data_IF_814597640045
#
_entry.id   IF_814597640045
#
_cell.length_a   1.000
_cell.length_b   1.000
_cell.length_c   1.000
_cell.angle_alpha   90.00
_cell.angle_beta   90.00
_cell.angle_gamma   90.00
#
_symmetry.space_group_name_H-M   'P 1'
#
loop_
_entity.id
_entity.type
_entity.pdbx_description
1 polymer ?
#
# COMPACT_ATOMS: atom_id res chain seq x y z
N UNK A 1 -33.05 -0.65 -28.51
CA UNK A 1 -31.99 -0.09 -27.93
C UNK A 1 -31.42 -1.30 -27.26
N UNK A 2 -30.80 -2.65 -27.77
CA UNK A 2 -29.45 -2.29 -28.46
C UNK A 2 -27.99 -2.69 -27.07
N UNK A 3 -27.94 -2.41 -25.70
CA UNK A 3 -26.85 -2.46 -24.63
C UNK A 3 -27.14 -3.78 -24.32
N UNK A 4 -28.43 -5.16 -24.28
CA UNK A 4 -27.95 -6.34 -23.32
C UNK A 4 -27.98 -7.26 -24.30
N UNK A 5 -27.35 -7.11 -25.54
CA UNK A 5 -27.25 -8.15 -26.38
C UNK A 5 -25.34 -8.12 -26.48
N UNK A 6 -24.58 -7.28 -26.41
CA UNK A 6 -22.89 -7.48 -26.59
C UNK A 6 -22.72 -8.03 -24.98
N UNK A 7 -23.01 -8.78 -23.69
CA UNK A 7 -22.16 -9.21 -23.25
C UNK A 7 -21.96 -10.74 -23.42
N UNK A 8 -22.67 -10.94 -23.96
CA UNK A 8 -22.47 -12.82 -24.05
C UNK A 8 -21.81 -12.96 -25.75
N UNK A 9 -21.01 -12.56 -26.51
CA UNK A 9 -20.35 -12.43 -27.40
C UNK A 9 -18.59 -12.51 -27.84
N UNK A 10 -18.12 -12.40 -26.55
CA UNK A 10 -17.28 -12.29 -26.27
C UNK A 10 -16.89 -13.56 -25.65
N UNK A 11 -17.57 -14.59 -25.09
CA UNK A 11 -16.91 -15.85 -24.48
C UNK A 11 -16.62 -16.66 -25.51
N UNK A 12 -17.09 -16.82 -26.94
CA UNK A 12 -17.30 -17.78 -27.93
C UNK A 12 -16.00 -17.58 -29.23
N UNK A 13 -15.24 -16.92 -28.65
CA UNK A 13 -13.85 -16.66 -29.94
C UNK A 13 -12.67 -16.79 -29.41
N UNK A 14 -12.40 -17.62 -28.00
CA UNK A 14 -10.76 -17.96 -27.76
C UNK A 14 -11.21 -19.32 -28.52
N UNK A 15 -10.54 -19.65 -29.82
CA UNK A 15 -10.13 -20.67 -30.89
C UNK A 15 -9.29 -21.37 -30.25
N UNK A 16 -9.43 -22.69 -30.67
CA UNK A 16 -8.64 -23.75 -30.37
C UNK A 16 -6.76 -23.31 -30.01
N UNK A 17 -6.50 -23.83 -28.68
CA UNK A 17 -5.01 -23.30 -28.32
C UNK A 17 -4.35 -24.56 -28.97
N UNK A 18 -3.71 -24.95 -30.32
CA UNK A 18 -2.14 -25.83 -30.53
C UNK A 18 -1.55 -24.21 -30.19
N UNK A 19 -0.74 -23.95 -29.35
CA UNK A 19 0.26 -22.88 -29.15
C UNK A 19 0.71 -22.40 -27.87
N UNK A 20 1.32 -23.57 -27.02
CA UNK A 20 1.73 -22.64 -25.80
C UNK A 20 2.58 -21.82 -26.19
N UNK A 21 3.06 -20.85 -26.75
CA UNK A 21 3.56 -19.77 -27.16
C UNK A 21 3.20 -18.84 -27.49
N UNK A 22 1.76 -18.70 -27.88
CA UNK A 22 0.81 -17.42 -27.90
C UNK A 22 0.47 -16.71 -26.77
N UNK A 23 0.87 -17.15 -25.50
CA UNK A 23 0.13 -16.82 -24.50
C UNK A 23 0.63 -15.27 -23.78
N UNK A 24 1.85 -14.84 -24.04
CA UNK A 24 2.36 -13.76 -23.25
C UNK A 24 1.98 -12.39 -23.77
N UNK A 25 1.65 -12.10 -25.31
CA UNK A 25 1.97 -10.71 -26.26
C UNK A 25 -0.06 -10.54 -25.74
N UNK A 26 -0.71 -11.01 -26.21
CA UNK A 26 -2.45 -11.23 -26.25
C UNK A 26 -2.75 -11.02 -24.73
N UNK A 27 -2.65 -11.74 -24.15
CA UNK A 27 -2.87 -11.73 -22.86
C UNK A 27 -2.42 -10.40 -21.93
N UNK A 28 -1.25 -9.78 -22.07
CA UNK A 28 -0.89 -8.45 -21.62
C UNK A 28 -1.68 -7.61 -22.39
N UNK A 29 -1.84 -7.49 -23.13
CA UNK A 29 -2.48 -6.61 -24.85
C UNK A 29 -4.08 -6.48 -23.71
N UNK A 30 -5.00 -7.96 -23.52
CA UNK A 30 -6.48 -8.35 -23.26
C UNK A 30 -6.24 -7.24 -21.44
N UNK A 31 -5.10 -7.62 -20.83
CA UNK A 31 -5.47 -6.92 -19.04
C UNK A 31 -5.05 -5.34 -19.36
N UNK A 32 -4.20 -5.02 -20.12
CA UNK A 32 -4.12 -3.24 -20.25
C UNK A 32 -5.37 -2.84 -20.83
N UNK A 33 -6.01 -3.52 -21.81
CA UNK A 33 -7.27 -3.01 -22.30
C UNK A 33 -8.61 -2.66 -21.89
N UNK A 34 -8.58 -4.11 -20.83
CA UNK A 34 -9.70 -3.85 -19.47
C UNK A 34 -9.18 -2.89 -18.30
N UNK A 35 -7.89 -2.89 -17.54
CA UNK A 35 -7.41 -1.59 -16.75
C UNK A 35 -7.69 -0.58 -17.54
N UNK A 36 -7.36 -0.30 -18.85
CA UNK A 36 -7.45 1.29 -19.13
C UNK A 36 -9.19 1.13 -19.23
N UNK A 37 -9.93 0.17 -19.49
CA UNK A 37 -11.37 0.81 -19.65
C UNK A 37 -12.31 0.67 -18.46
N UNK A 38 -11.50 0.94 -17.44
CA UNK A 38 -12.21 0.63 -16.09
C UNK A 38 -12.30 2.31 -15.63
N UNK A 39 -13.16 2.57 -14.49
CA UNK A 39 -14.48 4.08 -14.23
C UNK A 39 -13.15 4.42 -13.22
N UNK A 40 -12.49 3.66 -12.36
CA UNK A 40 -11.80 3.73 -11.45
C UNK A 40 -10.70 2.70 -10.45
N UNK A 41 -9.74 3.21 -10.16
CA UNK A 41 -9.08 2.07 -9.31
C UNK A 41 -9.30 0.83 -8.76
N UNK A 42 -10.16 1.14 -7.84
CA UNK A 42 -10.90 -0.53 -7.61
C UNK A 42 -11.44 -1.27 -8.33
N UNK A 43 -12.47 -0.75 -9.71
CA UNK A 43 -12.74 -1.75 -10.67
C UNK A 43 -11.27 -1.54 -11.79
N UNK A 44 -10.54 -1.17 -11.72
CA UNK A 44 -9.24 -1.29 -12.61
C UNK A 44 -8.69 -3.10 -11.90
N UNK A 45 -8.95 -3.16 -10.43
CA UNK A 45 -7.96 -3.78 -9.60
C UNK A 45 -9.02 -5.20 -9.80
N UNK A 46 -10.55 -5.13 -9.74
CA UNK A 46 -11.70 -6.34 -10.28
C UNK A 46 -11.15 -6.65 -10.98
N UNK A 47 -11.23 -6.25 -12.59
CA UNK A 47 -11.43 -6.26 -13.70
C UNK A 47 -9.57 -7.13 -14.36
N UNK A 48 -8.02 -6.60 -13.09
CA UNK A 48 -7.86 -7.07 -13.57
C UNK A 48 -6.94 -8.57 -12.88
N UNK A 49 -7.86 -8.85 -11.53
CA UNK A 49 -8.03 -9.39 -11.00
C UNK A 49 -8.41 -10.88 -12.02
N UNK A 50 -10.04 -10.62 -12.48
CA UNK A 50 -10.92 -11.72 -12.82
C UNK A 50 -10.05 -12.00 -14.44
N UNK A 51 -9.15 -11.17 -15.51
CA UNK A 51 -7.94 -11.74 -16.56
C UNK A 51 -6.63 -12.16 -16.19
N UNK A 52 -6.32 -11.89 -15.12
CA UNK A 52 -5.20 -12.87 -14.72
C UNK A 52 -5.74 -14.66 -13.69
N UNK A 53 -7.17 -14.61 -13.38
CA UNK A 53 -7.74 -15.50 -12.95
C UNK A 53 -7.91 -16.45 -14.00
N UNK A 54 -8.83 -16.11 -15.38
CA UNK A 54 -8.64 -17.06 -16.48
C UNK A 54 -7.32 -17.32 -17.04
N UNK A 55 -6.47 -16.61 -17.30
CA UNK A 55 -4.52 -16.40 -17.46
C UNK A 55 -4.57 -17.93 -16.92
N UNK A 56 -4.46 -17.53 -15.51
CA UNK A 56 -3.96 -19.07 -14.50
C UNK A 56 -4.67 -20.33 -14.86
N UNK A 57 -6.04 -20.03 -15.02
CA UNK A 57 -6.96 -21.54 -15.67
C UNK A 57 -6.20 -21.88 -17.00
N UNK A 58 -5.23 -21.02 -17.83
CA UNK A 58 -5.35 -21.69 -19.55
C UNK A 58 -3.93 -22.14 -19.19
N UNK A 59 -3.19 -21.46 -18.69
CA UNK A 59 -1.67 -22.02 -18.58
C UNK A 59 -2.03 -23.54 -17.38
N UNK A 60 -2.53 -23.77 -16.75
CA UNK A 60 -2.77 -25.01 -15.73
C UNK A 60 -3.32 -26.19 -17.03
N UNK A 61 -4.52 -25.61 -17.56
CA UNK A 61 -5.01 -26.20 -18.64
C UNK A 61 -3.32 -26.85 -20.13
N UNK A 62 -3.26 -25.85 -20.54
CA UNK A 62 -2.17 -26.41 -21.91
C UNK A 62 -0.68 -26.89 -20.65
N UNK A 63 -0.48 -26.79 -19.41
CA UNK A 63 0.31 -27.71 -18.92
C UNK A 63 -0.27 -29.16 -18.30
N UNK A 64 -1.28 -29.20 -18.34
CA UNK A 64 -2.11 -30.56 -18.26
C UNK A 64 -2.13 -30.87 -19.58
N UNK A 65 -2.37 -30.68 -20.73
CA UNK A 65 -2.20 -31.17 -22.00
C UNK A 65 -0.76 -31.28 -22.76
N UNK A 66 0.14 -31.00 -21.80
CA UNK A 66 1.62 -30.98 -22.35
C UNK A 66 1.48 -32.22 -21.71
N UNK A 67 1.45 -32.39 -20.67
CA UNK A 67 2.06 -33.74 -19.67
C UNK A 67 0.88 -35.08 -20.52
N UNK A 68 0.10 -34.94 -21.08
CA UNK A 68 -0.93 -36.08 -22.03
C UNK A 68 -0.45 -35.91 -23.09
N UNK A 69 0.21 -35.14 -23.92
CA UNK A 69 0.72 -35.53 -25.12
C UNK A 69 1.96 -36.09 -25.18
N UNK A 70 2.56 -36.05 -24.32
CA UNK A 70 4.05 -36.40 -23.87
C UNK A 70 3.72 -38.45 -23.94
N UNK A 71 2.36 -39.19 -24.02
CA UNK A 71 2.71 -40.27 -23.28
C UNK A 71 2.39 -41.05 -24.20
N UNK A 72 3.29 -40.88 -25.11
CA UNK A 72 3.11 -41.78 -26.53
C UNK A 72 4.23 -42.32 -26.75
N UNK A 73 5.58 -41.68 -26.37
CA UNK A 73 6.71 -42.44 -26.70
C UNK A 73 7.89 -43.03 -25.44
N UNK A 74 7.74 -43.66 -24.90
CA UNK A 74 8.21 -44.87 -23.90
C UNK A 74 9.46 -44.51 -23.68
N UNK A 75 9.42 -43.59 -22.73
CA UNK A 75 10.65 -43.19 -21.55
C UNK A 75 10.65 -43.64 -20.09
N UNK A 76 11.46 -44.68 -19.63
CA UNK A 76 11.51 -44.99 -18.39
C UNK A 76 10.44 -44.39 -16.62
N UNK A 77 10.81 -44.90 -16.00
CA UNK A 77 10.24 -44.76 -14.75
C UNK A 77 10.23 -43.41 -14.67
N UNK A 78 9.57 -42.69 -13.51
CA UNK A 78 9.58 -41.49 -13.15
C UNK A 78 10.31 -40.94 -12.21
N UNK A 79 11.83 -40.67 -12.34
CA UNK A 79 12.21 -40.35 -11.64
C UNK A 79 12.86 -38.83 -11.48
N UNK A 80 12.45 -38.37 -12.23
CA UNK A 80 11.94 -37.16 -12.84
C UNK A 80 10.99 -35.87 -12.08
N UNK A 81 10.04 -36.45 -12.07
CA UNK A 81 8.74 -36.00 -10.93
C UNK A 81 8.97 -35.88 -9.85
N UNK A 82 9.84 -37.00 -8.95
CA UNK A 82 9.90 -36.51 -7.61
C UNK A 82 10.59 -35.16 -7.10
N UNK A 83 11.69 -35.27 -7.92
CA UNK A 83 12.98 -34.32 -7.93
C UNK A 83 12.74 -32.64 -8.31
N UNK A 84 11.49 -32.51 -9.30
CA UNK A 84 11.12 -31.65 -10.14
C UNK A 84 10.27 -30.86 -8.85
N UNK A 85 8.81 -31.94 -8.58
CA UNK A 85 8.39 -31.40 -7.31
C UNK A 85 9.13 -30.90 -5.93
N UNK A 86 9.94 -31.96 -5.55
CA UNK A 86 10.88 -30.91 -4.72
C UNK A 86 11.54 -30.01 -5.01
N UNK A 87 12.28 -29.79 -5.97
CA UNK A 87 12.59 -28.47 -6.48
C UNK A 87 12.02 -27.44 -6.33
N UNK A 88 10.17 -27.24 -6.85
CA UNK A 88 9.45 -26.32 -6.88
C UNK A 88 8.91 -26.48 -5.41
N UNK A 89 8.78 -27.37 -4.45
CA UNK A 89 8.59 -26.99 -2.95
C UNK A 89 9.98 -26.38 -2.10
N UNK A 90 10.78 -26.63 -2.62
CA UNK A 90 12.01 -25.99 -2.13
C UNK A 90 12.22 -24.50 -2.62
N UNK A 91 11.71 -24.27 -3.73
CA UNK A 91 12.09 -23.01 -4.13
C UNK A 91 10.57 -21.86 -3.45
N UNK A 92 9.71 -22.76 -3.41
CA UNK A 92 8.38 -22.03 -2.55
C UNK A 92 8.92 -22.00 -1.46
N UNK A 93 9.49 -22.44 -0.54
CA UNK A 93 9.78 -22.79 0.91
C UNK A 93 11.03 -21.14 0.98
N UNK A 94 11.97 -21.40 -0.47
CA UNK A 94 12.93 -20.26 -0.13
C UNK A 94 12.38 -18.80 -0.67
N UNK A 95 11.69 -18.71 -1.69
CA UNK A 95 10.25 -17.57 -1.45
C UNK A 95 9.59 -16.98 -0.54
N UNK A 96 8.91 -17.84 0.25
CA UNK A 96 8.33 -17.64 1.75
C UNK A 96 9.30 -17.10 2.36
N UNK A 97 10.35 -17.62 2.79
CA UNK A 97 11.33 -17.04 3.71
C UNK A 97 12.06 -15.65 3.36
N UNK A 98 12.03 -15.28 1.73
CA UNK A 98 12.57 -13.99 1.54
C UNK A 98 11.44 -12.81 1.98
N UNK A 99 10.10 -13.74 1.46
CA UNK A 99 9.07 -12.67 1.77
C UNK A 99 8.87 -12.93 3.05
N UNK A 100 9.10 -13.28 4.01
CA UNK A 100 8.88 -13.17 5.08
C UNK A 100 10.20 -12.46 5.90
N UNK A 101 11.54 -12.53 5.26
CA UNK A 101 12.54 -11.39 6.07
C UNK A 101 12.34 -10.21 5.47
N UNK A 102 11.71 -9.70 4.28
CA UNK A 102 11.20 -8.68 3.80
C UNK A 102 9.93 -7.80 4.24
N UNK A 103 9.07 -8.90 4.78
CA UNK A 103 7.95 -8.02 5.85
C UNK A 103 8.47 -7.86 7.42
N UNK A 104 9.72 -8.47 7.73
CA UNK A 104 10.24 -8.09 8.92
C UNK A 104 11.26 -6.53 8.56
N UNK A 105 11.67 -6.82 7.41
CA UNK A 105 12.38 -5.58 7.54
C UNK A 105 11.33 -3.95 7.65
N UNK A 106 10.56 -4.49 6.65
CA UNK A 106 9.60 -3.19 6.32
C UNK A 106 8.41 -3.21 7.49
N UNK A 107 8.27 -4.02 8.50
CA UNK A 107 7.16 -3.87 9.63
C UNK A 107 8.67 -2.95 10.41
N UNK A 108 9.75 -3.12 10.70
CA UNK A 108 10.87 -2.57 11.57
C UNK A 108 10.97 -0.93 11.15
N UNK A 109 11.01 -0.86 9.46
CA UNK A 109 11.17 0.47 9.16
C UNK A 109 9.78 1.78 9.29
N UNK A 110 8.45 0.73 9.29
CA UNK A 110 7.25 1.42 9.95
C UNK A 110 7.64 1.68 11.04
N UNK A 111 7.71 0.89 11.94
CA UNK A 111 7.67 0.93 13.74
C UNK A 111 9.33 2.09 14.09
N UNK A 112 9.75 2.35 13.27
CA UNK A 112 10.90 3.30 13.10
C UNK A 112 9.97 4.28 13.40
N UNK A 113 9.58 4.49 11.82
CA UNK A 113 8.97 5.73 11.42
C UNK A 113 7.62 6.43 12.53
N UNK A 114 6.94 5.18 12.98
CA UNK A 114 5.72 5.84 13.92
C UNK A 114 6.37 6.06 15.46
N UNK A 115 7.50 5.63 15.69
CA UNK A 115 8.19 5.87 16.89
C UNK A 115 8.67 7.39 16.78
N UNK A 116 9.67 7.69 15.52
CA UNK A 116 9.99 9.78 15.50
C UNK A 116 8.67 10.03 15.39
N UNK A 117 7.27 9.54 14.76
CA UNK A 117 6.40 10.60 14.96
C UNK A 117 6.02 10.72 16.24
N UNK A 118 5.30 9.59 17.03
CA UNK A 118 4.70 9.79 18.67
C UNK A 118 6.08 11.10 18.96
N UNK A 119 7.56 10.64 18.93
CA UNK A 119 8.19 11.47 19.42
C UNK A 119 8.42 13.37 18.75
N UNK A 120 7.93 13.47 17.98
CA UNK A 120 7.58 14.70 17.58
C UNK A 120 6.42 15.14 17.94
N UNK A 121 5.27 14.22 17.73
CA UNK A 121 4.23 14.85 18.49
C UNK A 121 4.29 14.91 19.85
N UNK A 122 5.07 14.64 20.65
CA UNK A 122 4.99 14.85 22.05
C UNK A 122 6.20 16.21 21.99
N UNK A 123 7.01 16.30 21.40
CA UNK A 123 7.89 17.30 22.10
C UNK A 123 6.84 18.60 21.13
N UNK A 124 5.80 18.66 20.22
CA UNK A 124 4.97 19.95 19.64
C UNK A 124 4.16 19.99 20.69
N UNK A 125 3.50 18.94 20.94
CA UNK A 125 2.76 18.91 22.69
C UNK A 125 3.17 19.91 23.73
N UNK A 126 4.46 19.92 24.21
CA UNK A 126 5.28 20.02 25.22
C UNK A 126 5.61 21.45 24.99
N UNK A 127 6.02 21.71 23.59
CA UNK A 127 6.30 23.06 23.25
C UNK A 127 5.10 23.92 23.36
N UNK A 128 3.84 23.56 22.81
CA UNK A 128 2.42 24.22 22.87
C UNK A 128 2.32 25.15 24.63
N UNK A 129 2.44 23.82 24.92
CA UNK A 129 1.75 23.92 26.76
C UNK A 129 3.33 25.05 27.16
N UNK A 130 4.41 24.97 26.98
CA UNK A 130 5.16 26.07 27.13
C UNK A 130 5.23 27.21 26.92
N UNK A 131 4.42 27.37 25.53
CA UNK A 131 4.13 28.83 24.75
C UNK A 131 3.04 29.54 25.69
N UNK A 132 2.26 28.52 26.03
CA UNK A 132 0.98 28.96 26.92
C UNK A 132 1.26 29.34 27.90
N UNK A 133 1.75 28.84 28.78
CA UNK A 133 2.49 29.17 30.03
C UNK A 133 2.78 31.01 29.99
N UNK A 134 4.27 30.72 28.53
CA UNK A 134 4.51 31.75 28.55
C UNK A 134 3.99 33.02 28.47
N UNK A 135 2.63 32.81 27.68
CA UNK A 135 1.65 33.54 27.29
C UNK A 135 1.10 33.98 28.73
N UNK A 136 0.77 33.25 29.18
CA UNK A 136 -0.13 33.71 30.33
C UNK A 136 0.85 34.21 31.44
N UNK A 137 2.19 33.93 31.68
CA UNK A 137 3.02 34.66 32.24
C UNK A 137 3.03 36.28 32.13
N UNK A 138 3.23 36.24 30.68
CA UNK A 138 3.49 37.70 30.32
C UNK A 138 2.50 38.32 30.17
N UNK A 139 0.99 37.92 30.03
CA UNK A 139 -0.17 38.85 30.21
C UNK A 139 -0.32 39.17 31.81
N UNK A 140 0.02 38.31 33.12
CA UNK A 140 0.12 38.57 34.27
C UNK A 140 0.87 39.93 34.59
N UNK A 141 2.59 39.48 33.83
CA UNK A 141 3.20 40.79 34.00
C UNK A 141 2.89 42.09 33.55
N UNK A 142 2.32 41.71 32.41
CA UNK A 142 1.95 43.17 31.59
C UNK A 142 0.62 43.87 32.56
N UNK A 143 -0.13 42.97 33.49
CA UNK A 143 -1.45 43.44 33.99
C UNK A 143 -1.09 43.86 35.41
N UNK A 144 -0.02 43.60 36.23
CA UNK A 144 0.55 43.84 37.38
C UNK A 144 1.46 45.19 37.17
N UNK A 145 2.67 44.94 36.05
CA UNK A 145 2.90 46.68 35.86
C UNK A 145 1.89 47.40 35.22
N UNK A 146 0.90 47.32 34.53
CA UNK A 146 -0.45 48.72 34.38
C UNK A 146 -0.79 48.84 35.72
N UNK A 147 -1.29 48.09 36.69
CA UNK A 147 -1.57 48.40 38.39
C UNK A 147 -0.37 49.05 39.00
N UNK A 148 0.94 48.67 38.91
CA UNK A 148 1.55 49.33 39.30
C UNK A 148 2.34 50.56 39.00
N UNK A 149 2.04 50.93 37.54
CA UNK A 149 2.00 52.47 37.06
C UNK A 149 1.14 53.14 37.61
N UNK A 150 -0.05 52.66 37.69
CA UNK A 150 -1.54 53.33 37.80
C UNK A 150 -1.62 53.78 39.53
N UNK A 151 -0.78 52.95 40.42
CA UNK A 151 -0.56 53.04 41.32
C UNK A 151 0.34 54.03 41.81
N UNK A 152 1.29 54.06 41.47
CA UNK A 152 2.45 54.93 41.38
C UNK A 152 1.55 56.26 40.81
N UNK A 153 0.63 56.30 39.96
CA UNK A 153 0.57 57.62 39.61
C UNK A 153 -0.29 58.62 40.41
N UNK A 154 -1.27 57.56 41.80
CA UNK A 154 -1.79 58.32 42.92
C UNK A 154 -0.96 58.77 43.87
N UNK A 155 0.09 58.18 43.91
CA UNK A 155 1.61 58.29 45.55
C UNK A 155 2.01 59.72 45.29
N UNK A 156 2.28 59.84 43.91
CA UNK A 156 3.31 61.23 43.79
C UNK A 156 2.87 62.56 43.80
N UNK A 157 1.68 62.60 43.35
CA UNK A 157 0.51 63.79 42.96
C UNK A 157 0.40 64.39 44.37
N UNK A 158 0.99 64.20 45.17
CA UNK A 158 0.87 65.08 46.59
C UNK A 158 2.76 65.28 46.79
N UNK A 159 3.23 66.37 45.85
CA UNK A 159 4.30 67.00 46.26
C UNK A 159 3.86 67.64 47.16
N UNK A 160 4.66 67.86 48.41
CA UNK A 160 4.85 68.27 49.94
C UNK A 160 5.09 69.81 49.14
N UNK A 161 4.09 70.77 49.44
CA UNK A 161 4.58 71.93 49.38
C UNK A 161 5.72 72.71 50.04
N UNK A 162 6.45 73.07 49.53
CA UNK A 162 7.86 73.49 50.77
C UNK A 162 8.15 74.76 49.78
N UNK A 163 7.58 75.52 51.27
CA UNK A 163 7.67 77.24 51.07
C UNK A 163 9.28 77.51 50.96
#
# INVERSE_FOLDING_TARGET
SAALKAAGGAADAIGDPADGVVLSGEWVGALVNEMSASADVPDAHERGTRVLRAFETAVRNAVARAAEGGAGRARAPPREGSESAGNNAEEQAAERRRVADENVILKRGLNIQTQRVEQLTRACATLQEQMTQLQRNNYSLSVHLKEAMRSRGGAFDRQPDVF
#
